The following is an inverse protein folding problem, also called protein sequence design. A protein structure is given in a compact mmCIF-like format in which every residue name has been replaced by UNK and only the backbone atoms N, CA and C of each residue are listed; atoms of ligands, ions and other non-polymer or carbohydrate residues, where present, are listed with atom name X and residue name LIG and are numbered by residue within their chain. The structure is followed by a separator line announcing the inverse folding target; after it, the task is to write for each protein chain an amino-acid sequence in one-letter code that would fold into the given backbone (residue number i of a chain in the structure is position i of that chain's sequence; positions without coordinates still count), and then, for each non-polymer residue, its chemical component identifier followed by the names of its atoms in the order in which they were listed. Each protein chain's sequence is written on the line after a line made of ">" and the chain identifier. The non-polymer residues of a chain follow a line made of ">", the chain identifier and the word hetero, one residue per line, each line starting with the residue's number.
data_IF_261709467689
#
_entry.id   IF_261709467689
#
_cell.length_a   1.000
_cell.length_b   1.000
_cell.length_c   1.000
_cell.angle_alpha   90.00
_cell.angle_beta   90.00
_cell.angle_gamma   90.00
#
_symmetry.space_group_name_H-M   'P 1'
#
loop_
_entity.id
_entity.type
_entity.pdbx_description
1 polymer ?
#
# COMPACT_ATOMS: atom_id res chain seq x y z
N UNK A 1 5.17 19.17 -23.74
CA UNK A 1 6.09 18.44 -23.38
C UNK A 1 5.28 17.06 -22.87
N UNK A 2 5.63 16.39 -23.82
CA UNK A 2 4.97 14.97 -23.65
C UNK A 2 5.70 13.79 -22.86
N UNK A 3 6.67 14.55 -21.85
CA UNK A 3 6.79 13.46 -20.56
C UNK A 3 5.58 13.44 -19.53
N UNK A 4 5.81 11.55 -19.43
CA UNK A 4 4.99 11.32 -18.26
C UNK A 4 5.35 11.63 -17.12
N UNK A 5 3.82 11.97 -16.09
CA UNK A 5 4.62 12.59 -14.70
C UNK A 5 4.64 10.88 -13.82
N UNK A 6 5.42 10.91 -13.17
CA UNK A 6 5.47 10.17 -12.24
C UNK A 6 5.24 10.04 -11.14
N UNK A 7 3.87 10.68 -10.67
CA UNK A 7 3.80 11.29 -9.59
C UNK A 7 2.64 10.63 -8.25
N UNK A 8 2.40 9.24 -8.22
CA UNK A 8 1.65 8.50 -7.95
C UNK A 8 2.44 7.37 -7.22
N UNK A 9 1.97 7.03 -6.10
CA UNK A 9 2.66 6.12 -5.17
C UNK A 9 1.60 4.80 -4.95
N UNK A 10 0.45 4.81 -5.61
CA UNK A 10 -1.09 4.03 -4.94
C UNK A 10 -1.49 3.46 -5.91
N UNK A 11 -1.13 4.40 -7.28
CA UNK A 11 -2.02 3.44 -8.27
C UNK A 11 -1.31 2.39 -9.17
N UNK A 12 -0.45 2.07 -8.74
CA UNK A 12 0.58 0.62 -9.54
C UNK A 12 0.52 -0.23 -8.26
N UNK A 13 0.03 -0.08 -7.03
CA UNK A 13 -0.27 -0.74 -5.60
C UNK A 13 -1.81 -0.92 -5.35
N UNK A 14 -2.65 0.09 -6.22
CA UNK A 14 -4.03 -0.65 -6.31
C UNK A 14 -4.51 -1.58 -7.85
N UNK A 15 -3.43 -1.39 -8.40
CA UNK A 15 -3.75 -2.64 -9.50
C UNK A 15 -3.95 -3.90 -8.96
N UNK A 16 -2.95 -4.11 -8.10
CA UNK A 16 -2.87 -5.77 -7.29
C UNK A 16 -4.13 -6.09 -6.95
N UNK A 17 -5.26 -5.26 -6.31
CA UNK A 17 -6.51 -5.48 -5.91
C UNK A 17 -7.57 -5.69 -6.75
N UNK A 18 -7.11 -4.45 -8.02
CA UNK A 18 -7.87 -4.68 -9.24
C UNK A 18 -8.29 -6.26 -9.96
N UNK A 19 -6.38 -7.01 -9.98
CA UNK A 19 -6.36 -7.89 -10.34
C UNK A 19 -6.80 -9.37 -9.44
N UNK A 20 -6.79 -9.38 -8.41
CA UNK A 20 -6.88 -10.01 -7.00
C UNK A 20 -8.52 -10.00 -7.65
N UNK A 21 -9.73 -8.80 -7.56
CA UNK A 21 -10.89 -9.12 -7.91
C UNK A 21 -10.82 -9.84 -9.19
N UNK A 22 -10.63 -9.46 -10.54
CA UNK A 22 -10.98 -9.70 -11.54
C UNK A 22 -10.64 -11.46 -11.47
N UNK A 23 -9.67 -12.13 -10.96
CA UNK A 23 -9.71 -13.50 -10.39
C UNK A 23 -10.88 -13.72 -9.75
N UNK A 24 -11.09 -13.16 -8.62
CA UNK A 24 -12.23 -13.56 -7.67
C UNK A 24 -13.72 -13.99 -8.54
N UNK A 25 -13.75 -12.67 -9.36
CA UNK A 25 -14.93 -13.10 -10.11
C UNK A 25 -15.38 -13.96 -11.60
N UNK A 26 -14.45 -13.57 -12.35
CA UNK A 26 -14.18 -14.55 -13.56
C UNK A 26 -13.70 -15.69 -13.21
N UNK A 27 -12.68 -16.04 -12.50
CA UNK A 27 -11.44 -17.14 -12.58
C UNK A 27 -10.78 -17.81 -13.27
N UNK A 28 -10.90 -16.44 -14.22
CA UNK A 28 -9.59 -16.47 -15.31
C UNK A 28 -7.78 -16.17 -15.00
N UNK A 29 -7.88 -16.96 -14.20
CA UNK A 29 -6.58 -17.46 -13.68
C UNK A 29 -4.84 -16.80 -14.93
N UNK A 30 -5.08 -18.01 -16.33
CA UNK A 30 -4.51 -18.25 -17.42
C UNK A 30 -4.43 -16.33 -18.19
N UNK A 31 -5.49 -15.55 -18.26
CA UNK A 31 -5.06 -14.25 -18.29
C UNK A 31 -4.04 -13.40 -17.63
N UNK A 32 -4.71 -13.54 -16.61
CA UNK A 32 -3.72 -12.98 -15.67
C UNK A 32 -2.09 -13.37 -15.30
N UNK A 33 -2.10 -14.62 -15.42
CA UNK A 33 -0.75 -15.40 -15.47
C UNK A 33 0.09 -14.83 -16.83
N UNK A 34 -0.75 -14.85 -18.40
CA UNK A 34 0.05 -14.33 -19.10
C UNK A 34 0.40 -13.38 -19.48
N UNK A 35 -0.53 -11.93 -19.08
CA UNK A 35 -0.09 -10.78 -19.37
C UNK A 35 0.07 -9.71 -18.58
N UNK A 36 -0.17 -10.22 -16.95
CA UNK A 36 -0.11 -9.07 -15.72
C UNK A 36 1.13 -9.70 -14.90
N UNK A 37 1.38 -11.17 -14.98
CA UNK A 37 2.21 -11.63 -13.75
C UNK A 37 3.83 -10.92 -13.60
N UNK A 38 4.15 -11.25 -14.66
CA UNK A 38 5.41 -10.15 -15.00
C UNK A 38 5.39 -8.60 -14.43
N UNK A 39 4.46 -8.01 -14.79
CA UNK A 39 4.01 -6.78 -14.87
C UNK A 39 4.42 -6.45 -13.13
N UNK A 40 3.65 -7.31 -12.38
CA UNK A 40 3.31 -7.50 -11.06
C UNK A 40 4.92 -7.18 -10.45
N UNK A 41 5.59 -8.65 -11.24
CA UNK A 41 7.14 -8.50 -10.74
C UNK A 41 7.42 -7.64 -10.42
N UNK A 42 7.36 -6.78 -11.59
CA UNK A 42 8.54 -5.81 -12.06
C UNK A 42 7.99 -4.08 -10.91
N UNK A 43 6.76 -4.51 -10.80
CA UNK A 43 5.64 -3.45 -9.88
C UNK A 43 6.61 -3.70 -8.23
N UNK A 44 6.56 -4.99 -8.12
CA UNK A 44 6.94 -5.43 -6.63
C UNK A 44 8.75 -5.09 -6.35
N UNK A 45 9.13 -5.19 -7.34
CA UNK A 45 10.94 -5.28 -7.62
C UNK A 45 11.28 -3.65 -7.48
N UNK A 46 10.13 -2.94 -8.61
CA UNK A 46 10.93 -1.31 -8.42
C UNK A 46 10.53 -0.31 -7.15
N UNK A 47 9.89 -0.92 -6.34
CA UNK A 47 9.08 -0.65 -4.97
C UNK A 47 10.42 -0.78 -4.16
N UNK A 48 10.89 -2.62 -3.95
CA UNK A 48 12.36 -2.83 -3.68
C UNK A 48 13.35 -2.20 -4.14
N UNK A 49 13.74 -1.59 -5.11
CA UNK A 49 14.99 -1.16 -5.44
C UNK A 49 15.06 0.40 -5.33
N UNK A 50 14.03 0.86 -5.21
CA UNK A 50 13.32 2.49 -4.92
C UNK A 50 13.22 2.97 -6.64
N UNK A 51 12.31 4.20 -6.45
CA UNK A 51 12.23 4.88 -7.71
C UNK A 51 12.45 6.25 -7.28
N UNK A 52 13.05 7.00 -8.35
CA UNK A 52 13.53 8.39 -7.55
C UNK A 52 13.29 9.34 -9.08
N UNK A 53 12.55 9.18 -9.39
CA UNK A 53 12.09 9.85 -10.49
C UNK A 53 11.26 11.43 -10.01
N UNK A 54 11.57 12.67 -10.92
CA UNK A 54 10.61 13.94 -10.40
C UNK A 54 10.55 13.98 -8.89
N UNK A 55 11.75 13.31 -7.81
CA UNK A 55 11.62 13.57 -6.75
C UNK A 55 10.77 12.88 -6.12
N UNK A 56 10.07 11.73 -6.70
CA UNK A 56 9.17 11.35 -6.06
C UNK A 56 9.39 10.35 -4.75
N UNK A 57 10.88 10.42 -4.50
CA UNK A 57 11.26 9.76 -3.58
C UNK A 57 10.76 8.23 -3.20
N UNK A 58 10.36 7.04 -3.64
CA UNK A 58 9.69 5.88 -2.98
C UNK A 58 10.35 5.01 -3.00
N UNK A 59 10.23 4.59 -1.73
CA UNK A 59 11.49 3.46 -1.46
C UNK A 59 11.01 2.58 -0.12
N UNK A 60 11.32 0.98 -0.51
CA UNK A 60 11.14 0.20 1.15
C UNK A 60 12.32 0.46 1.79
N UNK A 61 11.99 0.87 3.15
CA UNK A 61 13.02 0.62 4.02
C UNK A 61 13.01 -0.07 5.13
N UNK A 62 13.46 -0.21 5.86
CA UNK A 62 14.37 -1.23 6.38
C UNK A 62 13.28 -2.08 7.59
N UNK A 63 12.32 -1.28 7.80
CA UNK A 63 11.08 -2.14 8.32
C UNK A 63 10.42 -2.37 7.25
N UNK A 64 10.62 -2.43 6.20
CA UNK A 64 9.25 -2.92 4.98
C UNK A 64 8.03 -2.13 5.16
N UNK A 65 8.29 -1.45 5.14
CA UNK A 65 7.10 -0.57 4.95
C UNK A 65 7.74 1.24 4.23
N UNK A 66 6.83 1.19 3.10
CA UNK A 66 7.16 2.13 2.01
C UNK A 66 7.07 3.39 1.95
N UNK A 67 8.11 4.40 1.84
CA UNK A 67 8.45 5.79 2.47
C UNK A 67 7.63 6.21 1.03
N UNK A 68 7.43 7.61 0.63
CA UNK A 68 7.10 8.00 -0.41
C UNK A 68 7.05 9.35 -0.23
N UNK A 69 7.79 10.26 -1.40
CA UNK A 69 7.59 12.01 -1.78
C UNK A 69 8.89 12.29 -0.80
N UNK A 70 8.94 14.04 -0.93
CA UNK A 70 9.12 14.63 -0.10
C UNK A 70 8.60 15.61 0.50
N UNK A 71 8.86 17.16 0.96
CA UNK A 71 7.85 18.26 1.40
C UNK A 71 7.19 19.00 0.21
N UNK A 72 8.12 18.86 -0.82
CA UNK A 72 7.47 19.90 -2.71
C UNK A 72 7.00 18.56 -2.79
N UNK A 73 6.60 17.39 -2.95
CA UNK A 73 5.95 16.44 -3.86
C UNK A 73 4.33 16.19 -3.19
N UNK A 74 3.26 15.43 -3.95
CA UNK A 74 2.30 14.97 -3.59
C UNK A 74 2.00 13.78 -4.08
N UNK A 75 2.66 12.55 -3.83
CA UNK A 75 2.34 11.47 -4.57
C UNK A 75 1.29 10.37 -4.12
N UNK A 76 0.39 10.48 -3.47
CA UNK A 76 -0.89 9.80 -2.91
C UNK A 76 -1.92 10.37 -3.55
N UNK A 77 -3.27 9.86 -3.40
CA UNK A 77 -4.43 10.45 -4.58
C UNK A 77 -5.09 11.89 -3.60
N UNK A 78 -4.27 12.51 -2.26
CA UNK A 78 -4.96 13.47 -2.07
C UNK A 78 -3.65 14.78 -2.30
N UNK A 79 -3.80 14.62 -4.04
CA UNK A 79 -2.98 14.94 -4.61
C UNK A 79 -2.83 16.80 -4.90
N UNK A 80 -3.27 17.90 -4.46
CA UNK A 80 -3.61 19.16 -4.66
C UNK A 80 -2.74 19.50 -4.87
N UNK A 81 -2.43 20.92 -5.58
CA UNK A 81 -1.62 21.54 -5.43
C UNK A 81 -1.99 23.02 -6.03
N UNK A 82 -0.80 23.97 -4.96
CA UNK A 82 -0.94 25.39 -6.15
C UNK A 82 0.06 25.64 -5.82
N UNK A 83 0.53 25.99 -7.15
CA UNK A 83 1.76 26.33 -7.40
C UNK A 83 2.62 24.95 -7.02
N UNK A 84 3.93 25.37 -6.41
CA UNK A 84 4.31 24.33 -5.73
C UNK A 84 4.35 23.62 -4.27
N UNK A 85 3.15 24.77 -3.67
CA UNK A 85 2.49 24.31 -2.37
C UNK A 85 1.69 22.50 -2.59
N UNK A 86 1.91 21.90 -1.81
CA UNK A 86 0.94 20.71 -1.87
C UNK A 86 -0.01 21.19 -0.45
N UNK A 87 -1.46 21.01 -0.57
CA UNK A 87 -2.37 21.33 -0.15
C UNK A 87 -2.64 20.58 0.80
N UNK A 88 -2.27 19.60 1.15
CA UNK A 88 -2.00 18.08 1.61
C UNK A 88 -1.14 17.01 2.04
N UNK A 89 0.20 17.81 2.35
CA UNK A 89 1.46 17.15 2.47
C UNK A 89 1.31 15.94 2.89
N UNK A 90 1.61 14.46 2.58
CA UNK A 90 1.15 13.32 2.95
C UNK A 90 3.28 12.48 2.48
N UNK A 91 4.12 13.34 3.09
CA UNK A 91 5.16 12.50 2.42
C UNK A 91 6.01 11.58 3.76
N UNK A 92 6.50 10.79 3.23
CA UNK A 92 6.64 9.42 4.12
C UNK A 92 5.77 8.26 4.53
N UNK A 93 5.57 7.54 5.37
CA UNK A 93 4.84 6.50 5.53
C UNK A 93 3.58 6.56 5.47
N UNK A 94 2.49 6.55 4.46
CA UNK A 94 1.03 7.37 4.43
C UNK A 94 0.56 5.31 4.75
N UNK A 95 -0.51 5.32 4.91
CA UNK A 95 -1.60 4.34 5.88
C UNK A 95 -2.14 3.49 4.89
N UNK A 96 -2.55 4.29 4.10
CA UNK A 96 -3.12 3.31 2.87
C UNK A 96 -2.53 2.88 2.20
N UNK A 97 -0.74 3.87 1.26
CA UNK A 97 0.05 2.92 0.61
C UNK A 97 0.73 1.90 1.51
N UNK A 98 0.77 2.13 2.75
CA UNK A 98 1.72 0.80 3.46
C UNK A 98 0.72 -0.47 3.52
N UNK A 99 -0.63 -0.14 3.34
CA UNK A 99 -1.86 -1.46 3.67
C UNK A 99 -1.86 -1.98 2.04
N UNK A 100 -2.34 -1.04 1.04
CA UNK A 100 -1.55 -1.80 -0.46
C UNK A 100 -0.56 -2.41 -0.79
N UNK A 101 0.35 -1.69 -0.33
CA UNK A 101 1.89 -2.76 0.35
C UNK A 101 1.52 -4.04 0.53
N UNK A 102 0.98 -4.27 1.74
CA UNK A 102 0.90 -5.46 2.44
C UNK A 102 0.08 -6.65 1.10
N UNK A 103 -1.20 -5.86 1.32
CA UNK A 103 -2.29 -6.45 0.59
C UNK A 103 -1.37 -7.11 -1.35
N UNK A 104 -0.46 -6.34 -1.57
CA UNK A 104 0.07 -6.33 -3.35
C UNK A 104 0.96 -7.56 -2.71
N UNK A 105 1.91 -7.78 -1.74
CA UNK A 105 2.85 -8.51 -1.26
C UNK A 105 1.72 -10.12 -0.83
N UNK A 106 1.02 -9.99 -0.50
CA UNK A 106 -0.32 -11.06 -0.16
C UNK A 106 -0.82 -11.70 -1.14
N UNK A 107 -1.15 -11.00 -2.39
CA UNK A 107 -1.67 -10.92 -3.60
C UNK A 107 -0.46 -12.32 -4.50
N UNK A 108 1.00 -11.68 -4.68
CA UNK A 108 2.33 -11.86 -4.82
C UNK A 108 2.57 -13.39 -4.37
N UNK A 109 2.41 -13.72 -3.28
CA UNK A 109 2.58 -14.19 -2.53
C UNK A 109 1.80 -15.78 -3.14
N UNK A 110 0.23 -15.43 -3.09
CA UNK A 110 -0.78 -16.00 -3.19
C UNK A 110 -0.58 -16.50 -5.01
N UNK A 111 -0.40 -15.61 -5.94
CA UNK A 111 -0.79 -15.97 -7.23
C UNK A 111 1.02 -16.72 -7.30
N UNK A 112 2.21 -16.88 -6.88
CA UNK A 112 3.54 -17.30 -7.26
C UNK A 112 3.52 -18.79 -6.81
N UNK A 113 2.67 -18.77 -5.96
CA UNK A 113 2.13 -20.16 -5.10
C UNK A 113 1.52 -21.13 -6.19
N UNK A 114 0.23 -20.32 -6.94
CA UNK A 114 -0.39 -20.78 -7.97
C UNK A 114 -0.35 -21.33 -9.02
N UNK A 115 0.67 -19.93 -9.67
CA UNK A 115 1.02 -19.91 -11.27
C UNK A 115 2.65 -21.12 -10.96
N UNK A 116 3.25 -21.13 -10.06
CA UNK A 116 4.95 -21.36 -9.83
C UNK A 116 5.47 -22.33 -8.90
N UNK A 117 5.72 -21.89 -7.35
CA UNK A 117 6.28 -22.72 -6.49
C UNK A 117 6.02 -22.12 -5.22
N UNK A 118 5.96 -22.94 -4.46
CA UNK A 118 5.71 -22.24 -2.84
C UNK A 118 7.15 -21.67 -2.51
N UNK A 119 8.15 -22.12 -3.17
CA UNK A 119 9.69 -21.49 -2.38
C UNK A 119 10.09 -20.32 -2.76
N UNK A 120 9.28 -19.85 -4.47
CA UNK A 120 9.75 -18.63 -5.11
C UNK A 120 8.77 -17.61 -4.01
N UNK A 121 7.12 -18.34 -3.79
CA UNK A 121 6.01 -17.62 -3.26
C UNK A 121 6.23 -17.15 -1.60
N UNK A 122 7.70 -18.12 -1.32
CA UNK A 122 8.02 -17.50 0.43
C UNK A 122 8.74 -16.19 0.68
N UNK A 123 9.45 -15.81 -0.67
CA UNK A 123 10.13 -14.08 -0.15
C UNK A 123 9.09 -13.33 -0.09
N UNK A 124 7.49 -13.55 -0.77
CA UNK A 124 6.58 -12.17 -0.41
C UNK A 124 5.80 -12.35 0.87
N UNK A 125 5.59 -13.84 0.94
CA UNK A 125 5.28 -13.92 2.83
C UNK A 125 5.55 -13.26 3.85
N UNK A 126 7.02 -13.41 3.70
CA UNK A 126 7.80 -13.20 4.34
C UNK A 126 8.24 -11.51 4.88
N UNK A 127 8.18 -11.16 3.44
CA UNK A 127 7.95 -9.68 3.16
C UNK A 127 6.68 -8.95 4.14
N UNK A 128 5.95 -10.07 3.02
CA UNK A 128 4.36 -9.38 3.60
C UNK A 128 4.37 -9.63 5.37
N UNK A 129 4.78 -10.82 6.12
CA UNK A 129 4.53 -10.84 7.64
C UNK A 129 5.42 -9.56 8.48
N UNK A 130 6.52 -9.68 7.75
CA UNK A 130 7.57 -8.24 8.34
C UNK A 130 6.57 -6.85 8.43
N UNK A 131 6.05 -6.35 6.93
CA UNK A 131 4.93 -5.25 6.64
C UNK A 131 3.87 -5.32 7.59
N UNK A 132 3.19 -6.21 8.18
CA UNK A 132 2.08 -6.16 8.93
C UNK A 132 2.66 -6.13 10.32
N UNK A 133 3.72 -6.70 10.86
CA UNK A 133 4.39 -6.38 12.36
C UNK A 133 4.60 -4.76 12.24
N UNK A 134 5.40 -4.42 11.48
CA UNK A 134 5.64 -3.34 11.48
C UNK A 134 4.59 -2.00 11.47
N UNK A 135 3.81 -2.39 10.45
CA UNK A 135 2.00 -1.41 10.61
C UNK A 135 1.60 -1.58 11.67
N UNK A 136 1.57 -2.89 12.29
CA UNK A 136 0.42 -2.77 13.62
C UNK A 136 1.27 -2.22 14.99
N UNK A 137 2.62 -2.17 15.14
CA UNK A 137 3.53 -1.71 15.94
C UNK A 137 3.18 -0.18 16.00
N UNK A 138 3.55 0.39 14.74
CA UNK A 138 3.50 1.80 14.60
C UNK A 138 2.97 2.66 14.16
N UNK A 139 1.20 2.15 13.07
CA UNK A 139 0.42 3.21 12.57
C UNK A 139 -0.88 3.32 13.85
N UNK A 140 -0.55 2.46 14.92
CA UNK A 140 -1.51 2.45 16.09
C UNK A 140 -1.39 3.31 16.77
N UNK A 141 -2.17 4.93 16.63
CA UNK A 141 -2.41 5.60 17.72
C UNK A 141 -3.05 5.33 19.02
N UNK A 142 -2.62 4.78 20.35
CA UNK A 142 -3.25 4.37 21.43
C UNK A 142 -4.05 5.51 22.20
N UNK A 143 -3.71 7.12 21.86
CA UNK A 143 -4.46 7.76 22.42
C UNK A 143 -5.57 8.44 21.96
N UNK A 144 -5.60 7.79 20.54
CA UNK A 144 -6.83 8.60 19.71
C UNK A 144 -7.38 7.14 19.54
N UNK A 145 -7.05 6.00 19.38
CA UNK A 145 -7.88 4.71 18.80
C UNK A 145 -7.75 4.79 17.69
N UNK A 146 -7.03 4.84 17.02
CA UNK A 146 -7.23 5.16 15.20
C UNK A 146 -5.74 4.57 14.88
N UNK A 147 -5.21 4.92 13.61
CA UNK A 147 -4.08 4.69 12.73
C UNK A 147 -3.72 6.09 12.55
N UNK A 148 -2.40 6.80 12.49
CA UNK A 148 -1.74 7.96 12.08
C UNK A 148 -1.97 7.28 10.35
N UNK A 149 -2.29 9.36 10.09
CA UNK A 149 -2.72 9.27 8.83
C UNK A 149 -1.17 8.87 7.79
N UNK A 150 -0.31 9.49 8.44
CA UNK A 150 1.00 9.29 7.96
C UNK A 150 1.94 9.02 9.65
N UNK A 151 2.78 8.31 9.19
CA UNK A 151 3.54 7.85 10.38
C UNK A 151 4.07 9.46 11.08
N UNK A 152 3.33 9.90 12.68
CA UNK A 152 3.65 10.86 13.52
C UNK A 152 2.55 12.04 12.83
N UNK A 153 1.68 11.92 11.85
CA UNK A 153 0.76 12.59 11.04
C UNK A 153 -0.62 12.08 12.02
N UNK A 154 -0.94 12.45 13.25
CA UNK A 154 -2.56 12.25 14.24
C UNK A 154 -3.68 12.89 13.48
N UNK A 155 -3.72 13.27 12.12
CA UNK A 155 -5.09 13.44 11.67
C UNK A 155 -6.05 12.43 11.50
N UNK A 156 -6.98 12.50 11.68
CA UNK A 156 -8.19 11.35 11.11
C UNK A 156 -8.64 11.55 9.66
N UNK A 157 -8.19 10.62 9.17
CA UNK A 157 -8.92 10.78 7.18
C UNK A 157 -9.27 9.32 7.29
N UNK A 158 -10.04 8.99 6.29
CA UNK A 158 -10.49 8.04 5.61
C UNK A 158 -9.58 7.11 5.33
N UNK A 159 -8.45 7.69 5.20
CA UNK A 159 -7.45 6.53 4.38
C UNK A 159 -7.01 5.29 5.21
N UNK A 160 -7.24 5.39 6.36
CA UNK A 160 -6.82 4.17 7.62
C UNK A 160 -7.61 2.95 7.17
N UNK A 161 -9.26 3.34 7.02
CA UNK A 161 -9.95 2.36 5.97
C UNK A 161 -9.06 1.18 5.18
N UNK A 162 -8.62 1.50 4.38
CA UNK A 162 -7.62 0.74 3.91
C UNK A 162 -6.97 -0.56 4.36
N UNK A 163 -6.81 -0.52 5.45
CA UNK A 163 -6.16 -1.31 6.15
C UNK A 163 -7.05 -2.32 6.45
N UNK A 164 -8.25 -1.90 6.22
CA UNK A 164 -9.78 -3.17 7.03
C UNK A 164 -9.94 -3.42 5.20
N UNK A 165 -9.92 -2.88 4.49
CA UNK A 165 -11.32 -2.93 3.48
C UNK A 165 -10.60 -3.78 1.98
N UNK A 166 -8.96 -4.08 1.58
CA UNK A 166 -8.47 -4.43 0.73
C UNK A 166 -8.75 -6.19 1.43
N UNK A 167 -8.77 -6.78 0.20
CA UNK A 167 -8.44 -8.26 -0.19
C UNK A 167 -7.67 -8.82 1.04
N UNK A 168 -6.62 -8.53 1.32
CA UNK A 168 -5.36 -8.30 2.61
C UNK A 168 -5.81 -7.84 3.37
N UNK A 169 -6.16 -7.60 4.41
CA UNK A 169 -6.34 -6.92 5.83
C UNK A 169 -5.06 -7.08 6.09
N UNK A 170 -4.42 -5.31 6.28
CA UNK A 170 -3.02 -5.58 7.22
C UNK A 170 -3.44 -5.36 8.92
N UNK A 171 -4.74 -5.04 9.15
CA UNK A 171 -5.28 -5.18 10.51
C UNK A 171 -6.09 -6.25 10.74
N UNK A 172 -5.43 -7.15 11.38
CA UNK A 172 -6.80 -8.41 11.58
C UNK A 172 -8.32 -7.63 12.29
N UNK A 173 -9.27 -8.51 10.87
CA UNK A 173 -10.47 -7.87 11.39
C UNK A 173 -10.68 -9.08 12.54
N UNK A 174 -12.23 -8.30 13.19
CA UNK A 174 -12.60 -8.39 14.70
C UNK A 174 -11.53 -8.06 15.92
N UNK A 175 -10.21 -7.79 15.37
CA UNK A 175 -9.71 -7.47 16.62
C UNK A 175 -10.14 -6.05 17.48
N UNK A 176 -9.96 -5.50 18.15
CA UNK A 176 -9.64 -4.55 19.61
C UNK A 176 -9.62 -3.15 18.57
N UNK A 177 -8.05 -3.05 17.84
CA UNK A 177 -7.65 -2.04 16.49
C UNK A 177 -8.96 -1.95 15.50
N UNK A 178 -9.34 -2.95 14.48
CA UNK A 178 -10.43 -2.63 13.88
C UNK A 178 -11.55 -2.32 14.24
N UNK A 179 -12.40 -2.55 15.22
CA UNK A 179 -13.18 -1.88 16.01
C UNK A 179 -13.15 -0.33 16.39
N UNK A 180 -11.75 -0.36 17.01
CA UNK A 180 -11.79 1.46 17.32
C UNK A 180 -11.48 2.34 16.05
N UNK A 181 -10.77 1.10 14.84
CA UNK A 181 -10.83 2.37 13.75
C UNK A 181 -12.16 2.38 12.65
N UNK A 182 -12.82 1.96 12.71
CA UNK A 182 -14.10 1.85 12.43
C UNK A 182 -14.82 2.78 13.50
N UNK A 183 -15.17 2.85 14.99
CA UNK A 183 -16.23 3.65 15.48
C UNK A 183 -14.94 5.41 15.32
N UNK A 184 -14.10 5.49 15.64
CA UNK A 184 -13.55 6.80 14.99
C UNK A 184 -13.83 7.69 13.78
N UNK A 185 -13.56 6.43 12.77
CA UNK A 185 -14.42 7.29 10.89
C UNK A 185 -15.77 7.28 10.93
N UNK A 186 -16.56 6.50 11.93
CA UNK A 186 -18.10 6.73 11.97
C UNK A 186 -18.62 7.95 12.59
N UNK A 187 -17.64 8.30 13.34
CA UNK A 187 -17.79 9.01 14.49
C UNK A 187 -17.74 10.70 14.36
N UNK A 188 -16.86 10.78 13.41
CA UNK A 188 -16.36 12.17 12.59
C UNK A 188 -17.05 12.42 11.12
#
# INVERSE_FOLDING_TARGET
>A
DNRPLYNSVDSSLLLFEQIKKYIDYTGDDEFVKENFYDILVKIIYSYTQGINVDNNNIYLDKDFLIVSGTETTQNTWMDAKIGNFAVTPRNGKAVEVNSMWYNALKIMEELTEKYFDKKFAKQYGNMAAKCKKSFNEKFYNKRRKCLYDVLGDSKIRPNQLFSLSLSYQVVDPGSEIALNILDVVTKK
#
